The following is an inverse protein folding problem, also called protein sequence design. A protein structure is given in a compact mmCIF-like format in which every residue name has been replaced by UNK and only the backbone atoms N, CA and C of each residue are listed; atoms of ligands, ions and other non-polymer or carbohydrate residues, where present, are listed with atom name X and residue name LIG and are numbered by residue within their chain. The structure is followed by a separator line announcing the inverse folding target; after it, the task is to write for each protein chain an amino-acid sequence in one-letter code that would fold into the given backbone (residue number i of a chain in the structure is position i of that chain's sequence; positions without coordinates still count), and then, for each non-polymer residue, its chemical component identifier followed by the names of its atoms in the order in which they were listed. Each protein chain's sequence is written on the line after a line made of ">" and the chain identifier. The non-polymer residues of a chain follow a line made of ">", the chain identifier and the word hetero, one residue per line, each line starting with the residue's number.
data_IF_623551215392
#
_entry.id   IF_623551215392
#
_cell.length_a   1.000
_cell.length_b   1.000
_cell.length_c   1.000
_cell.angle_alpha   90.00
_cell.angle_beta   90.00
_cell.angle_gamma   90.00
#
_symmetry.space_group_name_H-M   'P 1'
#
loop_
_entity.id
_entity.type
_entity.pdbx_description
1 polymer ?
2 polymer ?
3 polymer ?
4 non-polymer ?
5 water ?
#
# COMPACT_ATOMS: atom_id res chain seq x y z
N UNK A 1 -19.53 -6.86 4.60
CA UNK A 1 -19.91 -6.03 3.44
C UNK A 1 -19.24 -6.50 2.17
N UNK A 2 -18.76 -5.54 1.40
CA UNK A 2 -18.03 -5.86 0.18
C UNK A 2 -16.55 -6.15 0.43
N UNK A 3 -15.96 -6.81 -0.55
CA UNK A 3 -14.59 -7.28 -0.39
C UNK A 3 -13.87 -7.24 -1.72
N UNK A 4 -12.56 -7.34 -1.65
CA UNK A 4 -11.71 -7.33 -2.84
C UNK A 4 -10.56 -8.31 -2.72
N UNK A 5 -10.08 -8.82 -3.84
CA UNK A 5 -8.82 -9.55 -3.92
C UNK A 5 -7.99 -8.87 -5.00
N UNK A 6 -6.75 -8.60 -4.73
CA UNK A 6 -5.87 -7.90 -5.69
C UNK A 6 -4.49 -8.52 -5.64
N UNK A 7 -3.90 -8.69 -6.83
CA UNK A 7 -2.50 -9.05 -6.98
C UNK A 7 -1.75 -7.89 -7.60
N UNK A 8 -0.62 -7.55 -7.00
CA UNK A 8 0.24 -6.47 -7.43
C UNK A 8 1.58 -7.04 -7.85
N UNK A 9 2.17 -6.48 -8.91
CA UNK A 9 3.41 -6.97 -9.46
C UNK A 9 4.26 -5.79 -9.87
N UNK A 10 5.55 -5.85 -9.52
CA UNK A 10 6.51 -4.83 -9.93
C UNK A 10 7.79 -5.48 -10.38
N UNK A 11 8.30 -5.12 -11.57
CA UNK A 11 9.62 -5.49 -12.02
C UNK A 11 10.40 -4.20 -12.24
N UNK A 12 11.66 -4.18 -11.81
CA UNK A 12 12.54 -3.01 -11.91
C UNK A 12 13.86 -3.47 -12.51
N UNK A 13 14.20 -2.95 -13.69
CA UNK A 13 15.46 -3.30 -14.28
C UNK A 13 16.63 -2.56 -13.63
N UNK A 14 17.79 -3.17 -13.75
CA UNK A 14 19.01 -2.68 -13.08
C UNK A 14 20.21 -3.03 -13.96
N UNK A 15 20.34 -2.35 -15.11
CA UNK A 15 21.38 -2.76 -16.08
C UNK A 15 22.75 -2.73 -15.42
N UNK A 16 23.53 -3.78 -15.67
CA UNK A 16 24.86 -3.92 -15.08
C UNK A 16 24.86 -4.56 -13.73
N UNK A 17 23.70 -4.86 -13.19
CA UNK A 17 23.51 -5.42 -11.84
C UNK A 17 22.59 -6.63 -11.89
N UNK A 18 22.68 -7.39 -12.97
CA UNK A 18 21.91 -8.58 -13.16
C UNK A 18 20.53 -8.30 -13.78
N UNK A 19 19.63 -9.23 -13.62
CA UNK A 19 18.33 -9.21 -14.26
C UNK A 19 17.32 -8.47 -13.40
N UNK A 20 16.21 -8.00 -13.97
CA UNK A 20 15.26 -7.19 -13.19
C UNK A 20 14.75 -7.93 -11.95
N UNK A 21 14.62 -7.20 -10.87
CA UNK A 21 14.00 -7.76 -9.68
C UNK A 21 12.48 -7.75 -9.79
N UNK A 22 11.84 -8.88 -9.44
CA UNK A 22 10.40 -9.06 -9.52
C UNK A 22 9.86 -9.30 -8.11
N UNK A 23 8.87 -8.49 -7.74
CA UNK A 23 8.18 -8.60 -6.45
C UNK A 23 6.67 -8.61 -6.71
N UNK A 24 5.97 -9.64 -6.20
CA UNK A 24 4.53 -9.64 -6.26
C UNK A 24 3.92 -9.96 -4.89
N UNK A 25 2.83 -9.29 -4.58
CA UNK A 25 2.09 -9.52 -3.33
C UNK A 25 0.60 -9.63 -3.65
N UNK A 26 -0.11 -10.40 -2.82
CA UNK A 26 -1.55 -10.56 -2.94
C UNK A 26 -2.20 -10.07 -1.67
N UNK A 27 -3.35 -9.42 -1.83
CA UNK A 27 -4.17 -8.90 -0.75
C UNK A 27 -5.61 -9.40 -0.89
N UNK A 28 -6.25 -9.64 0.26
CA UNK A 28 -7.71 -9.62 0.38
C UNK A 28 -8.04 -8.39 1.24
N UNK A 29 -8.86 -7.48 0.73
CA UNK A 29 -9.10 -6.23 1.43
C UNK A 29 -7.76 -5.60 1.78
N UNK A 30 -7.53 -5.22 3.04
CA UNK A 30 -6.26 -4.60 3.42
C UNK A 30 -5.35 -5.59 4.14
N UNK A 31 -5.51 -6.89 3.86
CA UNK A 31 -4.71 -7.96 4.46
C UNK A 31 -3.81 -8.60 3.42
N UNK A 32 -2.50 -8.47 3.61
CA UNK A 32 -1.52 -9.17 2.80
C UNK A 32 -1.62 -10.66 3.09
N UNK A 33 -1.65 -11.50 2.04
CA UNK A 33 -1.70 -12.94 2.25
C UNK A 33 -0.66 -13.78 1.56
N UNK A 34 -0.01 -13.28 0.50
CA UNK A 34 1.05 -14.01 -0.17
C UNK A 34 2.09 -13.03 -0.67
N UNK A 35 3.33 -13.51 -0.84
CA UNK A 35 4.40 -12.73 -1.41
C UNK A 35 5.36 -13.64 -2.17
N UNK A 36 6.04 -13.05 -3.16
CA UNK A 36 7.10 -13.70 -3.92
C UNK A 36 8.13 -12.63 -4.30
N UNK A 37 9.41 -12.91 -4.12
CA UNK A 37 10.49 -11.99 -4.47
C UNK A 37 11.59 -12.77 -5.18
N UNK A 38 11.92 -12.37 -6.41
CA UNK A 38 12.93 -13.12 -7.16
C UNK A 38 14.31 -13.03 -6.56
N UNK A 39 14.58 -12.06 -5.68
CA UNK A 39 15.89 -11.97 -5.00
C UNK A 39 15.95 -12.82 -3.74
N UNK A 40 14.85 -13.47 -3.36
CA UNK A 40 14.95 -14.40 -2.24
C UNK A 40 15.94 -15.53 -2.55
N UNK A 41 16.48 -16.15 -1.50
CA UNK A 41 17.51 -17.17 -1.74
C UNK A 41 16.96 -18.33 -2.55
N UNK A 42 15.71 -18.73 -2.27
CA UNK A 42 15.07 -19.86 -2.92
C UNK A 42 13.63 -19.48 -3.27
N UNK A 43 13.45 -18.63 -4.31
CA UNK A 43 12.16 -17.97 -4.52
C UNK A 43 10.98 -18.93 -4.58
N UNK A 44 10.04 -18.72 -3.70
CA UNK A 44 8.77 -19.44 -3.70
C UNK A 44 7.71 -18.47 -3.25
N UNK A 45 6.45 -18.69 -3.65
CA UNK A 45 5.39 -17.91 -3.02
C UNK A 45 5.24 -18.38 -1.59
N UNK A 46 5.21 -17.42 -0.69
CA UNK A 46 5.12 -17.68 0.75
C UNK A 46 3.85 -17.11 1.37
N UNK A 47 3.27 -17.81 2.35
CA UNK A 47 2.10 -17.31 3.07
C UNK A 47 2.44 -16.14 3.96
N UNK A 48 1.48 -15.23 4.09
CA UNK A 48 1.58 -14.08 5.01
C UNK A 48 0.36 -13.90 5.87
N UNK A 49 -0.62 -14.79 5.79
CA UNK A 49 -1.80 -14.76 6.66
C UNK A 49 -2.12 -16.18 7.10
N UNK A 50 -2.64 -16.35 8.31
CA UNK A 50 -2.83 -17.72 8.80
C UNK A 50 -3.83 -18.54 8.01
N UNK A 51 -4.84 -17.91 7.42
CA UNK A 51 -5.90 -18.62 6.76
C UNK A 51 -5.49 -19.17 5.40
N UNK A 52 -4.35 -18.73 4.82
CA UNK A 52 -3.88 -19.31 3.57
C UNK A 52 -2.93 -20.48 3.83
N UNK A 53 -2.48 -20.64 5.06
CA UNK A 53 -1.50 -21.69 5.35
C UNK A 53 -2.05 -23.07 5.09
N UNK A 54 -3.35 -23.24 5.21
CA UNK A 54 -3.98 -24.53 5.04
C UNK A 54 -4.04 -24.97 3.58
N UNK A 55 -3.74 -24.11 2.63
CA UNK A 55 -3.68 -24.58 1.28
C UNK A 55 -2.54 -25.59 1.17
N UNK A 56 -2.76 -26.59 0.38
CA UNK A 56 -1.86 -27.73 0.33
C UNK A 56 -0.72 -27.50 -0.66
N UNK A 57 0.18 -28.48 -0.76
CA UNK A 57 1.39 -28.31 -1.57
C UNK A 57 1.10 -28.04 -3.02
N UNK A 58 0.03 -28.57 -3.56
CA UNK A 58 -0.28 -28.33 -4.97
C UNK A 58 -0.53 -26.85 -5.22
N UNK A 59 -1.22 -26.18 -4.31
CA UNK A 59 -1.48 -24.74 -4.41
C UNK A 59 -0.16 -23.98 -4.45
N UNK A 60 0.73 -24.25 -3.51
CA UNK A 60 1.98 -23.50 -3.46
C UNK A 60 2.86 -23.77 -4.67
N UNK A 61 2.87 -25.02 -5.14
CA UNK A 61 3.65 -25.34 -6.35
C UNK A 61 3.10 -24.57 -7.55
N UNK A 62 1.79 -24.61 -7.73
CA UNK A 62 1.20 -23.91 -8.86
C UNK A 62 1.44 -22.41 -8.78
N UNK A 63 1.19 -21.82 -7.61
CA UNK A 63 1.41 -20.38 -7.43
C UNK A 63 2.84 -19.98 -7.71
N UNK A 64 3.78 -20.79 -7.21
CA UNK A 64 5.18 -20.48 -7.44
C UNK A 64 5.53 -20.55 -8.91
N UNK A 65 5.03 -21.56 -9.61
CA UNK A 65 5.26 -21.63 -11.06
C UNK A 65 4.71 -20.38 -11.75
N UNK A 66 3.49 -19.98 -11.41
CA UNK A 66 2.90 -18.80 -12.05
C UNK A 66 3.78 -17.57 -11.81
N UNK A 67 4.22 -17.38 -10.57
CA UNK A 67 5.07 -16.25 -10.26
C UNK A 67 6.39 -16.25 -11.01
N UNK A 68 7.06 -17.40 -11.10
CA UNK A 68 8.32 -17.47 -11.82
C UNK A 68 8.12 -17.18 -13.29
N UNK A 69 7.00 -17.68 -13.85
CA UNK A 69 6.74 -17.43 -15.27
C UNK A 69 6.45 -15.97 -15.51
N UNK A 70 5.74 -15.33 -14.61
CA UNK A 70 5.46 -13.89 -14.74
C UNK A 70 6.72 -13.05 -14.60
N UNK A 71 7.63 -13.43 -13.74
CA UNK A 71 8.91 -12.74 -13.66
C UNK A 71 9.60 -12.75 -15.00
N UNK A 72 9.57 -13.90 -15.67
CA UNK A 72 10.19 -14.01 -16.98
C UNK A 72 9.47 -13.19 -18.05
N UNK A 73 8.14 -13.25 -18.11
CA UNK A 73 7.46 -12.44 -19.13
C UNK A 73 7.68 -10.94 -18.86
N UNK A 74 7.76 -10.53 -17.60
CA UNK A 74 8.07 -9.12 -17.30
C UNK A 74 9.42 -8.71 -17.85
N UNK A 75 10.40 -9.61 -17.81
CA UNK A 75 11.71 -9.25 -18.33
C UNK A 75 11.65 -9.06 -19.83
N UNK A 76 10.91 -9.92 -20.52
CA UNK A 76 10.67 -9.74 -21.94
C UNK A 76 9.94 -8.43 -22.20
N UNK A 77 8.92 -8.15 -21.43
CA UNK A 77 8.14 -6.91 -21.57
C UNK A 77 9.00 -5.65 -21.37
N UNK A 78 9.92 -5.67 -20.39
CA UNK A 78 10.81 -4.53 -20.20
C UNK A 78 11.65 -4.32 -21.44
N UNK A 79 12.15 -5.40 -22.04
CA UNK A 79 12.88 -5.26 -23.31
C UNK A 79 12.00 -4.70 -24.41
N UNK A 80 10.77 -5.20 -24.53
CA UNK A 80 9.86 -4.67 -25.55
C UNK A 80 9.61 -3.18 -25.36
N UNK A 81 9.39 -2.77 -24.13
CA UNK A 81 9.02 -1.38 -23.86
C UNK A 81 10.18 -0.42 -24.18
N UNK A 82 11.44 -0.84 -24.03
CA UNK A 82 12.54 0.00 -24.52
C UNK A 82 12.39 0.27 -26.02
N UNK A 83 12.01 -0.74 -26.78
CA UNK A 83 11.80 -0.51 -28.20
C UNK A 83 10.66 0.45 -28.43
N UNK A 84 9.51 0.22 -27.77
CA UNK A 84 8.32 1.02 -28.05
C UNK A 84 8.53 2.49 -27.77
N UNK A 85 9.39 2.82 -26.79
CA UNK A 85 9.66 4.20 -26.38
C UNK A 85 11.00 4.72 -26.90
N UNK A 86 11.67 3.97 -27.75
CA UNK A 86 12.93 4.40 -28.34
C UNK A 86 13.97 4.69 -27.26
N UNK A 87 14.04 3.86 -26.23
CA UNK A 87 14.91 4.14 -25.10
C UNK A 87 16.21 3.33 -25.15
N UNK A 88 17.25 3.84 -24.50
CA UNK A 88 18.49 3.08 -24.44
C UNK A 88 18.43 1.97 -23.39
N UNK A 89 19.40 1.08 -23.43
CA UNK A 89 19.50 -0.04 -22.54
C UNK A 89 20.16 0.36 -21.24
N UNK A 90 20.50 1.62 -21.04
CA UNK A 90 21.32 1.95 -19.91
C UNK A 90 20.60 2.25 -18.62
N UNK A 91 19.35 2.59 -18.69
CA UNK A 91 18.63 3.07 -17.53
C UNK A 91 17.78 2.01 -16.85
N UNK A 92 17.41 2.30 -15.59
CA UNK A 92 16.45 1.48 -14.86
C UNK A 92 15.02 1.91 -15.19
N UNK A 93 14.15 0.94 -15.47
CA UNK A 93 12.74 1.17 -15.76
C UNK A 93 11.88 0.23 -14.93
N UNK A 94 10.58 0.58 -14.84
CA UNK A 94 9.65 -0.07 -13.93
C UNK A 94 8.43 -0.52 -14.72
N UNK A 95 7.99 -1.76 -14.47
CA UNK A 95 6.76 -2.31 -15.02
C UNK A 95 5.87 -2.77 -13.87
N UNK A 96 4.64 -2.29 -13.82
CA UNK A 96 3.69 -2.63 -12.76
C UNK A 96 2.44 -3.19 -13.40
N UNK A 97 1.82 -4.15 -12.71
CA UNK A 97 0.54 -4.68 -13.10
C UNK A 97 -0.27 -4.95 -11.83
N UNK A 98 -1.57 -4.64 -11.89
CA UNK A 98 -2.51 -5.04 -10.86
C UNK A 98 -3.69 -5.71 -11.54
N UNK A 99 -4.21 -6.77 -10.94
CA UNK A 99 -5.48 -7.33 -11.35
C UNK A 99 -6.23 -7.86 -10.15
N UNK A 100 -7.53 -8.05 -10.30
CA UNK A 100 -8.34 -8.65 -9.27
C UNK A 100 -9.79 -8.24 -9.39
N UNK A 101 -10.54 -8.53 -8.33
CA UNK A 101 -12.00 -8.44 -8.37
C UNK A 101 -12.51 -7.84 -7.07
N UNK A 102 -13.65 -7.18 -7.19
CA UNK A 102 -14.43 -6.68 -6.05
C UNK A 102 -15.75 -7.43 -6.07
N UNK A 103 -16.23 -7.85 -4.91
CA UNK A 103 -17.51 -8.52 -4.76
C UNK A 103 -18.33 -7.81 -3.71
N UNK A 104 -19.64 -7.97 -3.81
CA UNK A 104 -20.53 -7.42 -2.80
C UNK A 104 -20.80 -8.41 -1.69
N UNK A 105 -21.70 -8.01 -0.77
CA UNK A 105 -21.94 -8.81 0.43
C UNK A 105 -22.47 -10.17 0.13
N UNK A 106 -23.14 -10.33 -1.00
CA UNK A 106 -23.68 -11.60 -1.47
C UNK A 106 -22.67 -12.41 -2.26
N UNK A 107 -21.44 -11.91 -2.42
CA UNK A 107 -20.42 -12.65 -3.12
C UNK A 107 -20.42 -12.49 -4.61
N UNK A 108 -21.30 -11.66 -5.18
CA UNK A 108 -21.35 -11.50 -6.62
C UNK A 108 -20.34 -10.47 -7.09
N UNK A 109 -19.81 -10.69 -8.30
CA UNK A 109 -18.87 -9.72 -8.90
C UNK A 109 -19.48 -8.34 -9.02
N UNK A 110 -18.77 -7.36 -8.46
CA UNK A 110 -19.09 -5.95 -8.64
C UNK A 110 -18.27 -5.37 -9.79
N UNK A 111 -16.99 -5.65 -9.86
CA UNK A 111 -16.20 -5.32 -11.00
C UNK A 111 -14.85 -5.97 -10.92
N UNK A 112 -14.23 -6.10 -12.09
CA UNK A 112 -12.90 -6.64 -12.25
C UNK A 112 -11.91 -5.62 -12.79
N UNK A 113 -10.63 -5.94 -12.63
CA UNK A 113 -9.52 -5.07 -13.01
C UNK A 113 -8.38 -5.86 -13.58
N UNK A 114 -7.69 -5.23 -14.56
CA UNK A 114 -6.39 -5.74 -15.04
C UNK A 114 -5.72 -4.58 -15.73
N UNK A 115 -4.66 -4.04 -15.15
CA UNK A 115 -4.05 -2.82 -15.66
C UNK A 115 -2.57 -2.77 -15.43
N UNK A 116 -1.90 -2.06 -16.32
CA UNK A 116 -0.45 -1.96 -16.37
C UNK A 116 -0.01 -0.49 -16.34
N UNK A 117 1.19 -0.25 -15.77
CA UNK A 117 1.87 1.03 -15.84
C UNK A 117 3.32 0.80 -16.17
N UNK A 118 3.92 1.72 -16.93
CA UNK A 118 5.33 1.69 -17.28
C UNK A 118 5.95 3.00 -16.80
N UNK A 119 7.05 2.90 -16.05
CA UNK A 119 7.72 4.07 -15.49
C UNK A 119 6.77 4.98 -14.75
N UNK A 120 5.87 4.35 -13.99
CA UNK A 120 5.00 5.08 -13.10
C UNK A 120 3.78 5.68 -13.76
N UNK A 121 3.59 5.49 -15.05
CA UNK A 121 2.51 6.07 -15.81
C UNK A 121 1.55 5.00 -16.32
N UNK A 122 0.25 5.28 -16.29
CA UNK A 122 -0.69 4.38 -16.91
C UNK A 122 -0.25 4.01 -18.31
N UNK A 123 -0.35 2.71 -18.65
CA UNK A 123 0.05 2.17 -19.95
C UNK A 123 -1.17 1.57 -20.66
N UNK A 124 -1.77 0.50 -20.16
CA UNK A 124 -3.01 -0.04 -20.74
C UNK A 124 -3.83 -0.66 -19.63
N UNK A 125 -5.13 -0.47 -19.69
CA UNK A 125 -6.06 -0.98 -18.70
C UNK A 125 -7.26 -1.65 -19.38
N UNK A 126 -7.71 -2.78 -18.82
CA UNK A 126 -8.95 -3.41 -19.23
C UNK A 126 -10.08 -2.53 -18.68
N UNK A 127 -11.05 -2.20 -19.53
CA UNK A 127 -12.20 -1.41 -19.12
C UNK A 127 -13.16 -2.24 -18.25
N UNK A 128 -14.10 -1.54 -17.61
CA UNK A 128 -15.04 -2.18 -16.68
C UNK A 128 -15.89 -3.23 -17.39
N UNK A 129 -16.11 -3.08 -18.70
CA UNK A 129 -16.81 -4.10 -19.48
C UNK A 129 -16.09 -5.43 -19.56
N UNK A 130 -14.82 -5.51 -19.16
CA UNK A 130 -14.01 -6.72 -19.28
C UNK A 130 -13.90 -7.18 -20.73
N UNK A 131 -14.03 -6.22 -21.67
CA UNK A 131 -14.07 -6.58 -23.08
C UNK A 131 -13.29 -5.65 -23.98
N UNK A 132 -13.02 -4.44 -23.56
CA UNK A 132 -12.30 -3.45 -24.35
C UNK A 132 -11.21 -2.80 -23.50
N UNK A 133 -10.31 -2.08 -24.17
CA UNK A 133 -9.10 -1.56 -23.58
C UNK A 133 -8.99 -0.04 -23.64
N UNK A 134 -8.34 0.57 -22.61
CA UNK A 134 -7.91 1.96 -22.64
C UNK A 134 -6.40 1.98 -22.69
N UNK A 135 -5.85 2.45 -23.80
CA UNK A 135 -4.41 2.61 -24.00
C UNK A 135 -4.04 4.07 -23.79
N UNK A 136 -2.96 4.33 -23.07
CA UNK A 136 -2.57 5.69 -22.70
C UNK A 136 -1.89 6.47 -23.81
N UNK A 137 -1.28 5.78 -24.78
CA UNK A 137 -0.39 6.43 -25.75
C UNK A 137 -0.23 5.52 -26.95
N UNK A 138 0.53 5.98 -27.94
CA UNK A 138 0.64 5.20 -29.19
C UNK A 138 1.44 3.92 -29.00
N UNK A 139 2.34 3.84 -28.01
CA UNK A 139 3.03 2.60 -27.67
C UNK A 139 2.02 1.58 -27.11
N UNK A 140 1.21 1.99 -26.15
CA UNK A 140 0.22 1.07 -25.62
C UNK A 140 -0.79 0.64 -26.65
N UNK A 141 -1.02 1.44 -27.70
CA UNK A 141 -1.91 1.03 -28.78
C UNK A 141 -1.33 -0.14 -29.56
N UNK A 142 -0.01 -0.27 -29.61
CA UNK A 142 0.60 -1.45 -30.22
C UNK A 142 0.26 -2.70 -29.41
N UNK A 143 0.38 -2.60 -28.08
CA UNK A 143 -0.06 -3.69 -27.21
C UNK A 143 -1.54 -3.98 -27.37
N UNK A 144 -2.36 -2.92 -27.41
CA UNK A 144 -3.80 -3.10 -27.60
C UNK A 144 -4.11 -3.91 -28.85
N UNK A 145 -3.47 -3.58 -29.96
CA UNK A 145 -3.69 -4.31 -31.20
C UNK A 145 -3.31 -5.77 -31.04
N UNK A 146 -2.19 -6.04 -30.35
CA UNK A 146 -1.77 -7.43 -30.12
C UNK A 146 -2.79 -8.16 -29.25
N UNK A 147 -3.27 -7.49 -28.21
CA UNK A 147 -4.18 -8.16 -27.28
C UNK A 147 -5.57 -8.34 -27.87
N UNK A 148 -6.01 -7.41 -28.73
CA UNK A 148 -7.26 -7.61 -29.47
C UNK A 148 -7.13 -8.82 -30.40
N UNK A 149 -6.04 -8.90 -31.13
CA UNK A 149 -5.83 -9.98 -32.07
C UNK A 149 -5.84 -11.32 -31.41
N UNK A 150 -5.32 -11.40 -30.17
CA UNK A 150 -5.21 -12.64 -29.44
C UNK A 150 -6.40 -12.89 -28.52
N UNK A 151 -7.39 -12.00 -28.49
CA UNK A 151 -8.56 -12.15 -27.62
C UNK A 151 -8.14 -12.35 -26.15
N UNK A 152 -7.21 -11.51 -25.71
CA UNK A 152 -6.76 -11.52 -24.33
C UNK A 152 -7.90 -11.16 -23.36
N UNK A 153 -8.72 -10.17 -23.71
CA UNK A 153 -9.77 -9.71 -22.80
C UNK A 153 -10.70 -10.84 -22.42
N UNK A 154 -11.06 -11.70 -23.39
CA UNK A 154 -11.95 -12.82 -23.12
C UNK A 154 -11.37 -13.73 -22.06
N UNK A 155 -10.04 -14.00 -22.13
CA UNK A 155 -9.38 -14.82 -21.10
C UNK A 155 -9.45 -14.17 -19.72
N UNK A 156 -9.23 -12.86 -19.69
CA UNK A 156 -9.27 -12.12 -18.42
C UNK A 156 -10.68 -12.10 -17.87
N UNK A 157 -11.67 -11.85 -18.70
CA UNK A 157 -13.05 -11.87 -18.25
C UNK A 157 -13.39 -13.20 -17.60
N UNK A 158 -12.98 -14.31 -18.25
CA UNK A 158 -13.33 -15.63 -17.70
C UNK A 158 -12.74 -15.80 -16.30
N UNK A 159 -11.49 -15.39 -16.12
CA UNK A 159 -10.86 -15.49 -14.80
C UNK A 159 -11.57 -14.57 -13.80
N UNK A 160 -11.76 -13.32 -14.15
CA UNK A 160 -12.24 -12.33 -13.20
C UNK A 160 -13.65 -12.61 -12.74
N UNK A 161 -14.51 -13.13 -13.63
CA UNK A 161 -15.88 -13.49 -13.26
C UNK A 161 -15.99 -14.85 -12.61
N UNK A 162 -14.98 -15.72 -12.78
CA UNK A 162 -15.04 -17.11 -12.39
C UNK A 162 -14.08 -17.35 -11.24
N UNK A 163 -12.86 -17.82 -11.53
CA UNK A 163 -11.90 -18.16 -10.50
C UNK A 163 -11.69 -17.02 -9.51
N UNK A 164 -11.55 -15.78 -9.95
CA UNK A 164 -11.22 -14.71 -9.00
C UNK A 164 -12.27 -14.61 -7.89
N UNK A 165 -13.54 -14.61 -8.27
CA UNK A 165 -14.66 -14.51 -7.35
C UNK A 165 -14.70 -15.73 -6.44
N UNK A 166 -14.45 -16.92 -7.02
CA UNK A 166 -14.57 -18.14 -6.23
C UNK A 166 -13.41 -18.28 -5.25
N UNK A 167 -12.20 -17.86 -5.64
CA UNK A 167 -11.11 -17.83 -4.66
C UNK A 167 -11.45 -16.87 -3.53
N UNK A 168 -11.93 -15.69 -3.87
CA UNK A 168 -12.19 -14.71 -2.84
C UNK A 168 -13.24 -15.25 -1.87
N UNK A 169 -14.30 -15.88 -2.38
CA UNK A 169 -15.30 -16.49 -1.50
C UNK A 169 -14.66 -17.50 -0.55
N UNK A 170 -13.79 -18.36 -1.06
CA UNK A 170 -13.11 -19.35 -0.24
C UNK A 170 -12.27 -18.69 0.84
N UNK A 171 -11.51 -17.66 0.47
CA UNK A 171 -10.62 -17.03 1.43
C UNK A 171 -11.44 -16.34 2.51
N UNK A 172 -12.52 -15.68 2.12
CA UNK A 172 -13.37 -14.99 3.10
C UNK A 172 -13.93 -15.98 4.12
N UNK A 173 -14.27 -17.20 3.70
CA UNK A 173 -14.75 -18.21 4.64
C UNK A 173 -13.61 -18.71 5.51
N UNK A 174 -12.50 -19.11 4.91
CA UNK A 174 -11.39 -19.65 5.70
C UNK A 174 -10.84 -18.61 6.67
N UNK A 175 -10.87 -17.35 6.27
CA UNK A 175 -10.40 -16.24 7.07
C UNK A 175 -11.51 -15.46 7.77
N UNK A 176 -12.66 -16.08 8.02
CA UNK A 176 -13.80 -15.34 8.55
C UNK A 176 -13.52 -14.69 9.90
N UNK A 177 -12.61 -15.23 10.71
CA UNK A 177 -12.33 -14.62 12.01
C UNK A 177 -11.84 -13.19 11.88
N UNK A 178 -11.00 -12.95 10.86
CA UNK A 178 -10.30 -11.68 10.70
C UNK A 178 -10.79 -10.88 9.50
N UNK A 179 -10.95 -11.52 8.35
CA UNK A 179 -11.38 -10.83 7.15
C UNK A 179 -12.78 -10.29 7.28
N UNK A 180 -13.61 -10.93 8.09
CA UNK A 180 -14.98 -10.52 8.31
C UNK A 180 -15.17 -9.84 9.66
N UNK A 181 -14.11 -9.26 10.24
CA UNK A 181 -14.15 -8.48 11.45
C UNK A 181 -13.64 -7.09 11.16
N UNK A 182 -14.46 -6.09 11.46
CA UNK A 182 -14.04 -4.68 11.46
C UNK A 182 -13.63 -4.31 12.86
N UNK A 183 -12.45 -3.72 13.03
CA UNK A 183 -12.01 -3.18 14.32
C UNK A 183 -12.26 -1.67 14.29
N UNK A 184 -13.09 -1.12 15.14
CA UNK A 184 -13.38 0.31 15.06
C UNK A 184 -12.20 1.12 15.54
N UNK A 185 -12.11 2.39 15.16
CA UNK A 185 -11.06 3.22 15.69
C UNK A 185 -11.26 3.53 17.16
N UNK A 186 -10.12 3.63 17.84
CA UNK A 186 -10.02 4.20 19.17
C UNK A 186 -9.67 5.67 18.99
N UNK A 187 -10.48 6.57 19.53
CA UNK A 187 -10.41 7.97 19.16
C UNK A 187 -10.17 8.84 20.38
N UNK A 188 -9.44 9.93 20.14
CA UNK A 188 -9.24 10.94 21.17
C UNK A 188 -8.75 12.22 20.53
N UNK A 189 -8.85 13.32 21.26
CA UNK A 189 -8.42 14.65 20.82
C UNK A 189 -7.31 15.14 21.76
N UNK A 190 -6.20 15.64 21.18
CA UNK A 190 -5.14 16.27 21.94
C UNK A 190 -4.97 17.72 21.55
N UNK A 191 -4.38 18.48 22.46
CA UNK A 191 -4.22 19.91 22.38
C UNK A 191 -2.76 20.26 22.55
N UNK A 192 -2.24 21.09 21.64
CA UNK A 192 -0.79 21.37 21.57
C UNK A 192 -0.62 22.88 21.39
N UNK A 193 -0.36 23.62 22.47
CA UNK A 193 -0.11 25.05 22.37
C UNK A 193 1.01 25.36 21.38
N UNK A 194 0.77 26.36 20.55
CA UNK A 194 1.74 26.87 19.58
C UNK A 194 2.36 28.18 20.08
N UNK A 195 1.55 29.09 20.57
CA UNK A 195 1.96 30.43 20.97
C UNK A 195 0.88 30.87 21.95
N UNK A 196 0.97 32.12 22.41
CA UNK A 196 -0.06 32.62 23.29
C UNK A 196 -1.39 32.71 22.55
N UNK A 197 -1.37 32.72 21.20
CA UNK A 197 -2.56 33.07 20.40
C UNK A 197 -3.30 31.87 19.84
N UNK A 198 -2.69 30.71 19.76
CA UNK A 198 -3.30 29.57 19.07
C UNK A 198 -2.68 28.27 19.56
N UNK A 199 -3.40 27.21 19.28
CA UNK A 199 -3.00 25.86 19.62
C UNK A 199 -3.49 24.89 18.54
N UNK A 200 -2.80 23.74 18.40
CA UNK A 200 -3.33 22.71 17.53
C UNK A 200 -4.27 21.79 18.28
N UNK A 201 -5.41 21.46 17.67
CA UNK A 201 -6.24 20.33 18.07
C UNK A 201 -5.97 19.20 17.09
N UNK A 202 -5.67 18.01 17.61
CA UNK A 202 -5.39 16.85 16.77
C UNK A 202 -6.38 15.76 17.15
N UNK A 203 -7.10 15.27 16.16
CA UNK A 203 -8.09 14.21 16.34
C UNK A 203 -7.46 12.92 15.84
N UNK A 204 -7.39 11.92 16.71
CA UNK A 204 -6.74 10.64 16.43
C UNK A 204 -7.72 9.51 16.25
N UNK A 205 -7.38 8.64 15.30
CA UNK A 205 -8.03 7.34 15.09
C UNK A 205 -6.93 6.29 15.06
N UNK A 206 -7.01 5.31 15.98
CA UNK A 206 -5.99 4.28 16.17
C UNK A 206 -6.63 2.90 16.19
N UNK A 207 -5.87 1.91 15.72
CA UNK A 207 -6.27 0.53 15.94
C UNK A 207 -7.41 0.04 15.07
N UNK A 208 -7.65 0.64 13.91
CA UNK A 208 -8.83 0.32 13.11
C UNK A 208 -8.48 -0.56 11.91
N UNK A 209 -9.48 -1.34 11.49
CA UNK A 209 -9.37 -2.21 10.33
C UNK A 209 -10.79 -2.36 9.76
N UNK A 210 -11.02 -2.20 8.45
CA UNK A 210 -10.07 -1.95 7.39
C UNK A 210 -9.59 -0.49 7.39
N UNK A 211 -8.75 -0.14 6.41
CA UNK A 211 -8.11 1.17 6.37
C UNK A 211 -9.04 2.34 6.03
N UNK A 212 -10.12 2.11 5.29
CA UNK A 212 -11.00 3.19 4.89
C UNK A 212 -11.59 3.88 6.13
N UNK A 213 -11.47 5.21 6.20
CA UNK A 213 -11.97 5.99 7.33
C UNK A 213 -12.19 7.41 6.83
N UNK A 214 -13.08 8.13 7.49
CA UNK A 214 -13.24 9.57 7.26
C UNK A 214 -13.08 10.29 8.58
N UNK A 215 -12.32 11.34 8.58
CA UNK A 215 -11.94 12.01 9.78
C UNK A 215 -11.90 13.49 9.43
N UNK A 216 -12.84 14.29 9.96
CA UNK A 216 -12.97 15.70 9.60
C UNK A 216 -13.15 16.57 10.82
N UNK A 217 -12.80 17.84 10.68
CA UNK A 217 -13.06 18.85 11.70
C UNK A 217 -14.12 19.81 11.17
N UNK A 218 -15.04 20.18 12.05
CA UNK A 218 -15.97 21.28 11.83
C UNK A 218 -15.76 22.37 12.86
N UNK A 219 -16.07 23.61 12.44
CA UNK A 219 -16.06 24.77 13.33
C UNK A 219 -17.44 25.41 13.20
N UNK A 220 -18.16 25.53 14.32
CA UNK A 220 -19.56 26.01 14.28
C UNK A 220 -20.38 25.23 13.25
N UNK A 221 -20.06 23.93 13.08
CA UNK A 221 -20.80 23.11 12.15
C UNK A 221 -20.40 23.20 10.68
N UNK A 222 -19.34 23.93 10.36
CA UNK A 222 -18.86 24.09 9.00
C UNK A 222 -17.56 23.32 8.80
N UNK A 223 -17.52 22.50 7.77
CA UNK A 223 -16.30 21.73 7.48
C UNK A 223 -15.08 22.66 7.30
N UNK A 224 -13.96 22.27 7.90
CA UNK A 224 -12.71 22.99 7.81
C UNK A 224 -11.71 22.38 6.84
N UNK A 225 -12.17 21.99 5.68
CA UNK A 225 -11.34 21.17 4.80
C UNK A 225 -10.01 21.87 4.46
N UNK A 226 -10.09 23.15 4.02
CA UNK A 226 -8.87 23.81 3.59
C UNK A 226 -7.91 24.05 4.73
N UNK A 227 -8.38 24.07 5.96
CA UNK A 227 -7.54 24.38 7.10
C UNK A 227 -7.17 23.16 7.91
N UNK A 228 -7.48 21.98 7.43
CA UNK A 228 -7.18 20.74 8.14
C UNK A 228 -5.95 20.09 7.55
N UNK A 229 -5.01 19.70 8.41
CA UNK A 229 -3.91 18.84 8.03
C UNK A 229 -4.35 17.40 8.25
N UNK A 230 -4.45 16.64 7.20
CA UNK A 230 -4.92 15.25 7.23
C UNK A 230 -3.76 14.38 6.77
N UNK A 231 -3.20 13.53 7.65
CA UNK A 231 -2.09 12.67 7.24
C UNK A 231 -2.64 11.44 6.52
N UNK A 232 -1.81 10.87 5.66
CA UNK A 232 -2.18 9.62 5.00
C UNK A 232 -2.42 8.52 6.05
N UNK A 233 -3.43 7.69 5.81
CA UNK A 233 -3.68 6.53 6.66
C UNK A 233 -2.44 5.65 6.60
N UNK A 234 -2.01 5.16 7.78
CA UNK A 234 -0.70 4.50 7.89
C UNK A 234 -0.82 3.21 8.67
N UNK A 235 -0.03 2.21 8.30
CA UNK A 235 -0.11 0.93 9.01
C UNK A 235 0.58 0.94 10.37
N UNK A 236 -0.07 0.32 11.36
CA UNK A 236 0.55 0.19 12.68
C UNK A 236 1.54 -0.96 12.75
N UNK A 237 1.39 -2.01 11.92
CA UNK A 237 2.20 -3.22 11.95
C UNK A 237 1.55 -4.41 12.66
N UNK A 238 0.35 -4.23 13.21
CA UNK A 238 -0.42 -5.27 13.93
C UNK A 238 -1.73 -5.60 13.19
N UNK A 239 -1.81 -5.31 11.89
CA UNK A 239 -2.90 -5.42 10.93
C UNK A 239 -3.72 -4.13 10.86
N UNK A 240 -3.65 -3.30 11.90
CA UNK A 240 -4.51 -2.12 11.99
C UNK A 240 -3.81 -0.88 11.42
N UNK A 241 -4.61 0.17 11.32
CA UNK A 241 -4.23 1.43 10.71
C UNK A 241 -4.40 2.57 11.72
N UNK A 242 -3.80 3.72 11.36
CA UNK A 242 -3.85 4.93 12.14
C UNK A 242 -4.05 6.12 11.21
N UNK A 243 -4.67 7.17 11.75
CA UNK A 243 -4.83 8.43 11.04
C UNK A 243 -5.04 9.54 12.04
N UNK A 244 -4.65 10.76 11.69
CA UNK A 244 -5.06 11.92 12.46
C UNK A 244 -5.33 13.11 11.55
N UNK A 245 -6.10 14.05 12.10
CA UNK A 245 -6.48 15.28 11.41
C UNK A 245 -6.27 16.41 12.42
N UNK A 246 -5.64 17.50 12.00
CA UNK A 246 -5.33 18.59 12.92
C UNK A 246 -5.74 19.94 12.35
N UNK A 247 -6.15 20.83 13.24
CA UNK A 247 -6.47 22.22 12.93
C UNK A 247 -5.80 23.15 13.92
N UNK A 248 -5.50 24.36 13.46
CA UNK A 248 -4.95 25.42 14.28
C UNK A 248 -6.11 26.27 14.77
N UNK A 249 -6.24 26.36 16.08
CA UNK A 249 -7.41 26.89 16.77
C UNK A 249 -7.00 28.16 17.51
N UNK A 250 -7.62 29.30 17.23
CA UNK A 250 -7.34 30.50 18.03
C UNK A 250 -7.71 30.28 19.49
N UNK A 251 -6.95 30.95 20.37
CA UNK A 251 -7.23 30.90 21.79
C UNK A 251 -8.70 31.12 22.08
N UNK A 252 -9.24 30.23 22.92
CA UNK A 252 -10.57 30.27 23.42
C UNK A 252 -11.63 29.74 22.48
N UNK A 253 -11.27 29.24 21.30
CA UNK A 253 -12.26 28.74 20.34
C UNK A 253 -12.44 27.24 20.43
N UNK A 254 -11.75 26.53 21.36
CA UNK A 254 -11.73 25.07 21.28
C UNK A 254 -13.10 24.41 21.25
N UNK A 255 -14.08 24.90 22.05
CA UNK A 255 -15.34 24.21 22.08
C UNK A 255 -16.20 24.42 20.85
N UNK A 256 -15.79 25.29 19.94
CA UNK A 256 -16.48 25.48 18.68
C UNK A 256 -16.08 24.44 17.64
N UNK A 257 -15.03 23.68 17.91
CA UNK A 257 -14.51 22.69 16.98
C UNK A 257 -14.94 21.28 17.38
N UNK A 258 -15.39 20.52 16.39
CA UNK A 258 -15.80 19.13 16.61
C UNK A 258 -15.13 18.23 15.57
N UNK A 259 -14.70 17.05 16.00
CA UNK A 259 -14.08 16.06 15.12
C UNK A 259 -15.11 14.99 14.84
N UNK A 260 -15.21 14.60 13.59
CA UNK A 260 -16.21 13.65 13.13
C UNK A 260 -15.51 12.45 12.56
N UNK A 261 -15.93 11.25 12.97
CA UNK A 261 -15.27 10.01 12.58
C UNK A 261 -16.30 9.04 12.01
N UNK A 262 -16.02 8.51 10.80
CA UNK A 262 -16.85 7.50 10.15
C UNK A 262 -15.96 6.32 9.83
N UNK A 263 -16.40 5.13 10.19
CA UNK A 263 -15.70 3.88 9.93
C UNK A 263 -16.70 2.74 9.94
N UNK A 264 -16.47 1.71 9.11
CA UNK A 264 -17.42 0.63 9.05
C UNK A 264 -17.61 -0.13 10.35
N UNK A 265 -16.62 -0.07 11.27
CA UNK A 265 -16.79 -0.72 12.54
C UNK A 265 -17.57 0.06 13.56
N UNK A 266 -17.99 1.28 13.23
CA UNK A 266 -18.81 2.13 14.09
C UNK A 266 -20.27 2.03 13.68
N UNK A 267 -21.19 1.69 14.58
CA UNK A 267 -22.61 1.68 14.18
C UNK A 267 -23.17 3.05 13.91
N UNK A 268 -22.56 4.11 14.47
CA UNK A 268 -22.95 5.47 14.19
C UNK A 268 -21.68 6.33 14.14
N UNK A 269 -21.63 7.33 13.27
CA UNK A 269 -20.44 8.21 13.30
C UNK A 269 -20.32 8.88 14.64
N UNK A 270 -19.05 9.15 15.02
CA UNK A 270 -18.70 9.72 16.30
C UNK A 270 -18.47 11.20 16.11
N UNK A 271 -18.78 11.97 17.16
CA UNK A 271 -18.41 13.38 17.28
C UNK A 271 -17.61 13.53 18.57
N UNK A 272 -16.45 14.18 18.51
CA UNK A 272 -15.56 14.36 19.63
C UNK A 272 -15.17 15.83 19.73
N UNK A 273 -14.92 16.25 20.97
CA UNK A 273 -14.35 17.55 21.22
C UNK A 273 -13.19 17.42 22.19
N UNK A 274 -12.34 18.43 22.21
CA UNK A 274 -11.32 18.50 23.22
C UNK A 274 -11.92 18.54 24.59
N UNK A 275 -11.45 17.66 25.46
CA UNK A 275 -11.87 17.59 26.87
C UNK A 275 -10.69 17.97 27.75
N UNK A 276 -10.58 19.21 28.22
CA UNK A 276 -9.51 19.63 29.14
C UNK A 276 -9.63 18.90 30.46
N UNK B 1 11.14 11.03 -17.68
CA UNK B 1 11.04 10.17 -16.47
C UNK B 1 10.43 10.94 -15.29
N UNK B 2 9.17 10.60 -14.99
CA UNK B 2 8.43 11.24 -13.90
C UNK B 2 9.09 10.86 -12.58
N UNK B 3 9.04 11.77 -11.63
CA UNK B 3 9.50 11.45 -10.29
C UNK B 3 8.49 11.99 -9.30
N UNK B 4 8.27 11.24 -8.23
CA UNK B 4 7.35 11.62 -7.18
C UNK B 4 8.09 11.44 -5.85
N UNK B 5 8.16 12.50 -5.04
CA UNK B 5 8.96 12.43 -3.83
C UNK B 5 8.18 11.76 -2.70
N UNK B 6 8.86 11.03 -1.82
CA UNK B 6 8.11 10.34 -0.79
C UNK B 6 7.51 11.26 0.26
N UNK B 7 6.34 10.86 0.68
CA UNK B 7 5.82 11.28 1.97
C UNK B 7 6.43 10.39 3.02
N UNK B 8 6.72 10.97 4.19
CA UNK B 8 7.40 10.25 5.25
C UNK B 8 6.67 10.50 6.57
N UNK B 9 6.32 9.43 7.29
CA UNK B 9 5.77 9.54 8.64
C UNK B 9 6.55 8.58 9.52
N UNK B 10 6.97 9.08 10.70
CA UNK B 10 7.65 8.26 11.71
C UNK B 10 6.81 8.29 12.97
N UNK B 11 6.51 7.13 13.53
CA UNK B 11 5.47 7.03 14.55
C UNK B 11 5.59 5.69 15.25
N UNK B 12 4.88 5.54 16.37
CA UNK B 12 4.87 4.28 17.10
C UNK B 12 3.61 3.48 16.84
N UNK B 13 3.73 2.17 17.05
CA UNK B 13 2.57 1.28 16.91
C UNK B 13 1.50 1.59 17.93
N UNK B 14 1.90 1.83 19.18
CA UNK B 14 1.02 2.18 20.28
C UNK B 14 1.43 3.51 20.86
N UNK B 15 0.53 4.21 21.59
CA UNK B 15 0.94 5.45 22.21
C UNK B 15 2.16 5.23 23.09
N UNK B 16 3.09 6.15 22.98
CA UNK B 16 4.33 5.97 23.70
C UNK B 16 4.13 6.08 25.20
N UNK B 17 4.77 5.17 25.91
CA UNK B 17 4.83 5.20 27.37
C UNK B 17 6.28 4.91 27.73
N UNK B 18 6.91 5.87 28.40
CA UNK B 18 8.33 5.71 28.68
C UNK B 18 8.58 4.42 29.44
N UNK B 19 9.59 3.68 29.01
CA UNK B 19 9.96 2.42 29.62
C UNK B 19 9.18 1.21 29.16
N UNK B 20 8.18 1.37 28.29
CA UNK B 20 7.40 0.24 27.78
C UNK B 20 7.73 -0.06 26.32
N UNK B 21 7.99 -1.34 26.03
CA UNK B 21 8.36 -1.78 24.69
C UNK B 21 7.23 -1.49 23.71
N UNK B 22 7.63 -1.20 22.48
CA UNK B 22 6.76 -0.66 21.43
C UNK B 22 7.44 -0.97 20.08
N UNK B 23 6.88 -0.48 19.01
CA UNK B 23 7.50 -0.56 17.69
C UNK B 23 7.58 0.81 17.09
N UNK B 24 8.73 1.11 16.50
CA UNK B 24 8.99 2.38 15.81
C UNK B 24 8.83 2.10 14.33
N UNK B 25 7.99 2.87 13.67
CA UNK B 25 7.66 2.71 12.26
C UNK B 25 8.08 3.92 11.48
N UNK B 26 8.57 3.69 10.25
CA UNK B 26 8.74 4.75 9.27
C UNK B 26 8.02 4.30 8.00
N UNK B 27 6.94 5.01 7.64
CA UNK B 27 6.12 4.71 6.49
C UNK B 27 6.47 5.72 5.43
N UNK B 28 6.91 5.21 4.30
CA UNK B 28 7.22 6.04 3.14
C UNK B 28 6.22 5.69 2.02
N UNK B 29 5.64 6.69 1.40
CA UNK B 29 4.58 6.47 0.45
C UNK B 29 4.57 7.53 -0.64
N UNK B 30 3.82 7.24 -1.69
CA UNK B 30 3.60 8.23 -2.71
C UNK B 30 4.74 8.45 -3.65
N UNK B 31 5.73 7.55 -3.71
CA UNK B 31 6.99 7.82 -4.39
C UNK B 31 7.15 7.02 -5.68
N UNK B 32 7.94 7.61 -6.57
CA UNK B 32 8.37 6.98 -7.80
C UNK B 32 9.68 7.64 -8.22
N UNK B 33 10.69 6.88 -8.69
CA UNK B 33 10.77 5.44 -8.80
C UNK B 33 10.87 4.77 -7.46
N UNK B 34 10.95 3.45 -7.47
CA UNK B 34 10.79 2.65 -6.26
C UNK B 34 12.08 2.53 -5.46
N UNK B 35 13.24 2.87 -6.02
CA UNK B 35 14.53 2.82 -5.31
C UNK B 35 14.49 3.80 -4.18
N UNK B 36 14.74 3.37 -2.94
CA UNK B 36 14.66 4.26 -1.79
C UNK B 36 15.53 3.64 -0.71
N UNK B 37 16.12 4.49 0.13
CA UNK B 37 16.91 4.04 1.26
C UNK B 37 16.33 4.64 2.52
N UNK B 38 16.10 3.79 3.52
CA UNK B 38 15.48 4.24 4.77
C UNK B 38 16.29 3.67 5.91
N UNK B 39 16.71 4.54 6.83
CA UNK B 39 17.38 4.16 8.07
C UNK B 39 16.57 4.70 9.25
N UNK B 40 16.45 3.91 10.30
CA UNK B 40 15.90 4.38 11.57
C UNK B 40 17.09 4.68 12.48
N UNK B 41 17.02 5.81 13.17
CA UNK B 41 18.13 6.32 13.96
C UNK B 41 17.71 6.40 15.43
N UNK B 42 18.67 6.06 16.28
CA UNK B 42 18.57 6.26 17.72
C UNK B 42 19.73 7.15 18.12
N UNK B 43 19.41 8.33 18.64
CA UNK B 43 20.43 9.30 19.01
C UNK B 43 21.42 9.53 17.89
N UNK B 44 20.87 9.61 16.67
CA UNK B 44 21.65 9.92 15.50
C UNK B 44 22.36 8.76 14.83
N UNK B 45 22.31 7.58 15.39
CA UNK B 45 23.03 6.45 14.83
C UNK B 45 22.06 5.39 14.31
N UNK B 46 22.47 4.73 13.24
CA UNK B 46 21.61 3.72 12.63
C UNK B 46 21.30 2.59 13.59
N UNK B 47 20.02 2.22 13.65
CA UNK B 47 19.56 1.02 14.32
C UNK B 47 19.81 -0.17 13.40
N UNK B 48 20.40 -1.23 13.95
CA UNK B 48 20.71 -2.43 13.18
C UNK B 48 19.48 -3.34 13.06
N UNK B 49 19.43 -4.12 11.99
CA UNK B 49 18.43 -5.20 11.86
C UNK B 49 16.97 -4.71 11.70
N UNK B 50 16.77 -3.49 11.21
CA UNK B 50 15.44 -3.00 10.92
C UNK B 50 14.84 -3.86 9.82
N UNK B 51 13.56 -4.17 9.92
CA UNK B 51 12.81 -4.95 8.93
C UNK B 51 11.94 -4.04 8.09
N UNK B 52 11.52 -4.54 6.93
CA UNK B 52 10.64 -3.75 6.07
C UNK B 52 9.73 -4.63 5.22
N UNK B 53 8.60 -4.05 4.84
CA UNK B 53 7.57 -4.70 4.05
C UNK B 53 8.07 -4.95 2.63
N UNK B 54 7.37 -5.82 1.91
CA UNK B 54 7.63 -6.02 0.50
C UNK B 54 6.97 -4.93 -0.34
N UNK B 55 7.70 -4.48 -1.35
CA UNK B 55 7.25 -3.41 -2.20
C UNK B 55 5.82 -3.65 -2.72
N UNK B 56 5.00 -2.61 -2.58
CA UNK B 56 3.64 -2.60 -3.09
C UNK B 56 3.30 -1.17 -3.50
N UNK B 57 2.11 -0.97 -4.04
CA UNK B 57 1.77 0.32 -4.60
C UNK B 57 0.28 0.58 -4.50
N UNK B 58 -0.05 1.85 -4.63
CA UNK B 58 -1.38 2.40 -4.47
C UNK B 58 -2.12 2.44 -5.82
N UNK B 59 -3.40 2.83 -5.75
CA UNK B 59 -4.22 2.90 -6.94
C UNK B 59 -3.57 3.78 -8.02
N UNK B 60 -2.92 4.88 -7.61
CA UNK B 60 -2.25 5.80 -8.53
C UNK B 60 -0.86 5.36 -8.94
N UNK B 61 -0.48 4.12 -8.65
CA UNK B 61 0.76 3.46 -8.99
C UNK B 61 1.94 3.85 -8.12
N UNK B 62 1.81 4.84 -7.27
CA UNK B 62 2.94 5.22 -6.42
C UNK B 62 3.22 4.18 -5.36
N UNK B 63 4.49 4.06 -4.99
CA UNK B 63 4.95 2.99 -4.10
C UNK B 63 4.80 3.34 -2.63
N UNK B 64 4.74 2.30 -1.80
CA UNK B 64 4.80 2.48 -0.33
C UNK B 64 5.54 1.32 0.31
N UNK B 65 6.21 1.64 1.43
CA UNK B 65 6.97 0.68 2.23
C UNK B 65 6.86 1.09 3.70
N UNK B 66 6.88 0.09 4.57
CA UNK B 66 6.98 0.27 6.01
C UNK B 66 8.28 -0.35 6.51
N UNK B 67 9.07 0.46 7.22
CA UNK B 67 10.27 0.05 7.93
C UNK B 67 9.95 0.08 9.42
N UNK B 68 10.43 -0.91 10.16
CA UNK B 68 10.00 -0.99 11.54
C UNK B 68 11.02 -1.75 12.41
N UNK B 69 11.02 -1.43 13.70
CA UNK B 69 11.89 -2.11 14.66
C UNK B 69 11.25 -1.98 16.05
N UNK B 70 11.50 -2.97 16.90
CA UNK B 70 11.06 -2.81 18.27
C UNK B 70 11.90 -1.69 18.92
N UNK B 71 11.29 -1.00 19.88
CA UNK B 71 11.99 0.02 20.66
C UNK B 71 11.28 0.26 21.97
N UNK B 72 12.03 0.78 22.93
CA UNK B 72 11.44 1.10 24.22
C UNK B 72 11.71 2.58 24.47
N UNK B 73 10.72 3.47 24.24
CA UNK B 73 10.96 4.92 24.39
C UNK B 73 11.31 5.31 25.81
N UNK B 74 12.06 6.42 25.90
CA UNK B 74 12.40 7.05 27.17
C UNK B 74 12.23 8.55 27.03
N UNK B 75 12.40 9.25 28.17
CA UNK B 75 12.30 10.70 28.10
C UNK B 75 13.40 11.29 27.24
N UNK B 76 14.61 10.73 27.31
CA UNK B 76 15.76 11.41 26.72
C UNK B 76 16.19 10.88 25.35
N UNK B 77 15.85 9.66 24.98
CA UNK B 77 16.37 9.12 23.72
C UNK B 77 15.63 9.74 22.55
N UNK B 78 16.38 10.10 21.51
CA UNK B 78 15.82 10.71 20.30
C UNK B 78 15.79 9.66 19.18
N UNK B 79 14.68 9.57 18.46
CA UNK B 79 14.55 8.64 17.34
C UNK B 79 14.19 9.45 16.11
N UNK B 80 14.54 8.88 14.94
CA UNK B 80 14.28 9.57 13.70
C UNK B 80 14.30 8.53 12.58
N UNK B 81 13.83 8.99 11.41
CA UNK B 81 13.85 8.24 10.15
C UNK B 81 14.61 9.07 9.11
N UNK B 82 15.59 8.46 8.41
CA UNK B 82 16.42 9.14 7.41
C UNK B 82 16.16 8.49 6.08
N UNK B 83 15.73 9.27 5.10
CA UNK B 83 15.29 8.76 3.81
C UNK B 83 16.10 9.40 2.69
N UNK B 84 16.56 8.55 1.76
CA UNK B 84 17.15 9.09 0.54
C UNK B 84 16.42 8.52 -0.67
N UNK B 85 16.29 9.37 -1.71
CA UNK B 85 15.52 9.06 -2.89
C UNK B 85 16.05 10.00 -3.97
N UNK B 86 15.89 9.63 -5.23
CA UNK B 86 16.45 10.47 -6.29
C UNK B 86 15.88 11.90 -6.27
N UNK B 87 14.64 12.07 -5.80
CA UNK B 87 14.02 13.39 -5.75
C UNK B 87 14.61 14.30 -4.67
N UNK B 88 15.45 13.77 -3.82
CA UNK B 88 16.00 14.51 -2.68
C UNK B 88 17.46 14.88 -2.95
N UNK B 89 17.81 16.16 -2.77
CA UNK B 89 19.21 16.54 -2.98
C UNK B 89 20.12 16.12 -1.83
N UNK B 90 19.56 15.90 -0.65
CA UNK B 90 20.28 15.39 0.49
C UNK B 90 19.30 14.51 1.25
N UNK B 91 19.77 13.61 2.10
CA UNK B 91 18.82 12.79 2.85
C UNK B 91 17.93 13.65 3.72
N UNK B 92 16.69 13.21 3.85
CA UNK B 92 15.71 13.88 4.67
C UNK B 92 15.58 13.15 5.99
N UNK B 93 15.73 13.89 7.09
CA UNK B 93 15.62 13.33 8.43
C UNK B 93 14.34 13.86 9.04
N UNK B 94 13.45 12.94 9.43
CA UNK B 94 12.22 13.30 10.14
C UNK B 94 12.35 12.73 11.54
N UNK B 95 12.24 13.61 12.54
CA UNK B 95 12.34 13.23 13.94
C UNK B 95 11.04 12.60 14.43
N UNK B 96 11.17 11.55 15.28
CA UNK B 96 10.00 11.03 15.93
C UNK B 96 9.51 11.99 16.99
N UNK B 97 8.21 12.28 16.93
CA UNK B 97 7.50 13.12 17.88
C UNK B 97 6.34 12.29 18.40
N UNK B 98 6.31 11.98 19.70
CA UNK B 98 5.27 11.09 20.16
C UNK B 98 3.86 11.69 20.08
N UNK B 99 3.74 12.98 19.76
CA UNK B 99 2.47 13.64 19.59
C UNK B 99 2.01 13.66 18.14
N UNK B 100 2.73 12.98 17.24
CA UNK B 100 2.33 12.85 15.84
C UNK B 100 2.39 11.41 15.38
N UNK C 1 -6.24 -17.12 -5.52
CA UNK C 1 -5.35 -17.85 -6.46
C UNK C 1 -5.17 -17.03 -7.72
N UNK C 2 -3.99 -17.14 -8.32
CA UNK C 2 -3.62 -16.25 -9.43
C UNK C 2 -4.14 -16.72 -10.79
N UNK C 3 -4.18 -15.74 -11.70
CA UNK C 3 -4.42 -15.90 -13.14
C UNK C 3 -3.21 -16.70 -13.70
N UNK C 4 -3.45 -17.82 -14.39
CA UNK C 4 -2.42 -18.55 -15.15
C UNK C 4 -2.67 -18.32 -16.63
N UNK C 5 -2.16 -17.21 -17.12
CA UNK C 5 -2.42 -16.84 -18.50
C UNK C 5 -1.30 -15.94 -18.95
N UNK C 6 -0.30 -16.45 -19.65
CA UNK C 6 0.81 -15.58 -20.07
C UNK C 6 0.29 -14.48 -20.98
N UNK C 7 0.69 -13.24 -20.68
CA UNK C 7 0.25 -12.04 -21.40
C UNK C 7 1.45 -11.13 -21.55
N UNK C 8 1.90 -10.92 -22.77
CA UNK C 8 3.07 -10.11 -23.07
C UNK C 8 2.67 -8.84 -23.81
N UNK C 9 3.29 -7.71 -23.44
CA UNK C 9 3.00 -6.43 -24.09
C UNK C 9 3.53 -6.32 -25.53
X LIG D 1 -11.35 -21.17 -7.64
X LIG D 1 -11.62 -21.64 -8.90
X LIG D 1 -11.95 -22.27 -6.64
X LIG D 1 -11.68 -23.60 -7.07
X LIG D 1 -11.37 -22.00 -5.28
X LIG D 1 -11.76 -23.07 -4.44
X LIG D 1 -10.40 -21.05 -7.47
X LIG D 1 -11.76 -20.31 -7.45
X LIG D 1 -10.90 -22.00 -9.18
X LIG D 1 -12.91 -22.18 -6.62
X LIG D 1 -10.84 -23.69 -7.17
X LIG D 1 -10.40 -21.91 -5.36
X LIG D 1 -11.69 -21.13 -4.97
X LIG D 1 -11.71 -23.78 -4.92
X LIG E 1 -5.75 -2.52 -1.15
X LIG E 1 -5.86 -3.29 -2.31
X LIG E 1 -4.69 -3.15 -0.22
X LIG E 1 -4.70 -2.50 1.03
X LIG E 1 -3.35 -3.14 -0.89
X LIG E 1 -2.88 -1.79 -1.02
X LIG E 1 -5.51 -1.61 -1.34
X LIG E 1 -6.60 -2.47 -0.67
X LIG E 1 -6.05 -2.75 -2.92
X LIG E 1 -4.92 -4.08 -0.08
X LIG E 1 -4.20 -2.97 1.56
X LIG E 1 -2.74 -3.70 -0.36
X LIG E 1 -3.43 -3.60 -1.74
X LIG E 1 -3.09 -1.37 -0.28
X LIG F 1 -8.02 3.37 -16.21
X LIG F 1 -8.51 4.37 -17.13
X LIG F 1 -6.93 4.06 -15.36
X LIG F 1 -7.49 5.11 -14.56
X LIG F 1 -6.39 2.99 -14.48
X LIG F 1 -5.30 3.55 -13.60
X LIG F 1 -8.72 3.02 -15.62
X LIG F 1 -7.64 2.60 -16.66
X LIG F 1 -8.98 3.95 -17.71
X LIG F 1 -6.24 4.44 -15.94
X LIG F 1 -8.05 4.77 -13.99
X LIG F 1 -7.14 2.62 -13.97
X LIG F 1 -6.09 2.26 -15.04
X LIG F 1 -4.63 3.71 -14.12
X LIG G 1 -1.26 -13.72 -25.25
X LIG G 1 -1.80 -13.42 -23.96
X LIG G 1 -0.06 -12.79 -25.64
X LIG G 1 0.92 -12.74 -24.70
X LIG G 1 -0.57 -11.41 -25.77
X LIG G 1 0.48 -10.60 -26.47
X LIG G 1 -0.94 -14.64 -25.29
X LIG G 1 -1.93 -13.65 -25.94
X LIG G 1 -2.36 -14.04 -23.78
X LIG G 1 0.29 -13.15 -26.46
X LIG G 1 1.57 -13.23 -24.98
X LIG G 1 -1.42 -11.43 -26.24
X LIG G 1 -0.78 -11.07 -24.88
X LIG G 1 0.47 -9.84 -26.11
#
# INVERSE_FOLDING_TARGET
>A
GSHSMRYFHTSVSRPGRGEPRFITVGYVDDTLFVRFDSDAASPREEPRAPWIEQEGPEYWDRETQICKAKAQTDREDLRTLLRYYNQSEAGSHTLQNMYGCDVGPDGRLLRGYHQHAYDGKDYIALNEDLSSWTAADTAAQITQRKWEAARVAEQLRAYLEGECVEWLRRYLENGKETLQRADPPKTHVTHHPISDHEATLRCWALGFYPAEITLTWQRDGEDQTQDTELVETRPAGDRTFQKWAAVVVPSGEEQRYTCHVQHEGLPKPLTLRWEP
>B
MIQRTPKIQVYSRHPAENGKSNFLNCYVSGFHPSDIEVDLLKNGERIEKVEHSDLSFSKDWSFYLLYYTEFTPTEKDEYACRVNHVTLSQPKIVKWDRDM
>C
GRLNEPIKV
>D hetero
1 GOL C1 O1 C2 O2 C3 O3 H11 H12 HO1 H2 HO2 H31 H32 HO3
>E hetero
1 GOL C1 O1 C2 O2 C3 O3 H11 H12 HO1 H2 HO2 H31 H32 HO3
>F hetero
1 GOL C1 O1 C2 O2 C3 O3 H11 H12 HO1 H2 HO2 H31 H32 HO3
>G hetero
1 GOL C1 O1 C2 O2 C3 O3 H11 H12 HO1 H2 HO2 H31 H32 HO3
#
